data_IF_501260661535
#
_entry.id   IF_501260661535
#
_cell.length_a   1.000
_cell.length_b   1.000
_cell.length_c   1.000
_cell.angle_alpha   90.00
_cell.angle_beta   90.00
_cell.angle_gamma   90.00
#
_symmetry.space_group_name_H-M   'P 1'
#
loop_
_entity.id
_entity.type
_entity.pdbx_description
1 polymer ?
#
# COMPACT_ATOMS: atom_id res chain seq x y z
N UNK A 1 7.75 4.42 14.97
CA UNK A 1 7.03 3.79 13.54
C UNK A 1 7.15 4.29 12.31
N UNK A 2 7.52 3.24 11.26
CA UNK A 2 7.81 4.02 10.19
C UNK A 2 6.18 3.54 9.39
N UNK A 3 5.66 4.80 8.91
CA UNK A 3 4.16 4.81 8.53
C UNK A 3 4.25 4.29 6.66
N UNK A 4 3.13 3.61 6.62
CA UNK A 4 3.66 2.96 5.11
C UNK A 4 1.88 2.72 4.50
N UNK A 5 1.68 2.85 3.29
CA UNK A 5 0.40 2.76 2.74
C UNK A 5 0.81 1.65 1.73
N UNK A 6 -0.29 0.63 1.43
CA UNK A 6 -0.49 -0.78 0.44
C UNK A 6 -1.37 -0.36 -0.93
N UNK A 7 -0.64 -0.41 -1.69
CA UNK A 7 -1.58 0.04 -2.97
C UNK A 7 -1.60 -1.52 -3.84
N UNK A 8 -2.61 -1.68 -4.05
CA UNK A 8 -2.90 -3.09 -4.91
C UNK A 8 -3.96 -3.50 -5.04
N UNK A 9 -4.36 -3.62 -6.52
CA UNK A 9 -6.26 -3.65 -6.73
C UNK A 9 -6.33 -4.97 -6.39
N UNK A 10 -5.99 -5.71 -5.71
CA UNK A 10 -5.83 -7.27 -5.79
C UNK A 10 -6.07 -7.16 -3.89
N UNK A 11 -7.51 -7.77 -3.51
CA UNK A 11 -7.31 -8.11 -1.64
C UNK A 11 -6.50 -8.91 -1.53
N UNK A 12 -6.24 -9.84 -1.79
CA UNK A 12 -5.20 -11.21 -1.71
C UNK A 12 -3.77 -11.27 -1.72
N UNK A 13 -3.34 -10.40 -2.59
CA UNK A 13 -2.04 -9.33 -2.68
C UNK A 13 -2.16 -8.36 -1.16
N UNK A 14 -2.70 -7.70 -0.96
CA UNK A 14 -2.86 -6.70 0.21
C UNK A 14 -2.85 -7.34 1.11
N UNK A 15 -3.52 -8.48 1.38
CA UNK A 15 -3.42 -9.31 2.81
C UNK A 15 -2.14 -10.17 2.73
N UNK A 16 -1.49 -10.68 1.38
CA UNK A 16 -0.19 -11.23 1.71
C UNK A 16 1.10 -10.29 2.31
N UNK A 17 0.93 -8.90 1.82
CA UNK A 17 1.63 -7.87 2.21
C UNK A 17 1.82 -7.63 3.61
N UNK A 18 0.24 -7.38 4.12
CA UNK A 18 -0.17 -6.94 5.22
C UNK A 18 0.54 -8.40 6.22
N UNK A 19 0.72 -9.86 6.02
CA UNK A 19 0.98 -10.45 7.04
C UNK A 19 2.28 -10.90 6.92
N UNK A 20 3.22 -10.32 5.88
CA UNK A 20 4.85 -10.17 5.85
C UNK A 20 5.35 -8.88 6.59
N UNK A 21 4.28 -8.35 6.36
CA UNK A 21 4.98 -6.85 7.22
C UNK A 21 5.01 -7.01 9.07
N UNK A 22 3.93 -7.95 8.87
CA UNK A 22 3.37 -8.28 10.52
C UNK A 22 4.11 -8.76 11.57
N UNK A 23 5.05 -10.09 10.32
CA UNK A 23 5.75 -11.38 10.40
C UNK A 23 6.85 -10.83 10.51
N UNK A 24 7.14 -10.01 9.69
CA UNK A 24 8.96 -9.58 9.80
C UNK A 24 9.45 -8.17 9.84
N UNK A 25 8.39 -7.19 9.83
CA UNK A 25 8.60 -5.39 9.78
C UNK A 25 7.64 -4.77 11.00
N UNK A 26 7.71 -5.73 12.04
CA UNK A 26 7.14 -4.77 13.27
C UNK A 26 7.19 -3.28 13.59
N UNK A 27 8.60 -2.96 13.10
CA UNK A 27 8.43 -1.29 12.82
C UNK A 27 7.77 -0.76 12.01
N UNK A 28 7.15 -1.37 11.11
CA UNK A 28 6.27 -0.71 9.94
C UNK A 28 4.47 -1.10 10.28
N UNK A 29 4.22 0.33 10.33
CA UNK A 29 3.15 0.20 10.26
C UNK A 29 2.06 0.62 9.16
N UNK A 30 0.76 -0.45 9.09
CA UNK A 30 0.40 0.29 7.93
C UNK A 30 -0.96 1.11 8.12
N UNK A 31 -1.09 2.94 7.89
CA UNK A 31 -1.71 3.57 8.17
C UNK A 31 -3.18 3.10 7.15
N UNK A 32 -2.83 2.72 5.98
CA UNK A 32 -3.99 2.56 4.94
C UNK A 32 -3.29 1.76 3.67
N UNK A 33 -4.49 1.30 3.03
CA UNK A 33 -4.21 0.46 1.89
C UNK A 33 -5.80 1.41 0.69
N UNK A 34 -4.81 0.87 -0.39
CA UNK A 34 -5.82 1.63 -1.90
C UNK A 34 -5.45 0.77 -2.91
N UNK A 35 -6.86 0.64 -3.59
CA UNK A 35 -6.78 -0.32 -4.83
C UNK A 35 -7.26 0.46 -6.04
N UNK A 36 -6.50 1.50 -6.07
CA UNK A 36 -6.49 2.39 -7.69
C UNK A 36 -5.26 3.58 -6.92
N UNK A 37 -5.30 4.06 -8.26
CA UNK A 37 -4.48 5.17 -8.28
C UNK A 37 -4.71 6.82 -8.01
N UNK A 38 -6.23 6.93 -7.66
CA UNK A 38 -6.95 8.13 -6.95
C UNK A 38 -6.80 7.61 -5.73
N UNK A 39 -6.96 6.25 -5.34
CA UNK A 39 -7.24 5.90 -3.77
C UNK A 39 -6.14 6.14 -3.23
N UNK A 40 -4.73 5.74 -3.98
CA UNK A 40 -3.73 6.08 -3.67
C UNK A 40 -2.83 7.43 -2.91
N UNK A 41 -3.34 7.97 -4.04
CA UNK A 41 -3.12 9.87 -3.89
C UNK A 41 -3.66 10.47 -2.37
N UNK A 42 -5.02 10.13 -2.51
CA UNK A 42 -5.54 10.45 -1.37
C UNK A 42 -5.34 9.63 -0.07
N UNK A 43 -4.81 8.83 -0.11
CA UNK A 43 -4.61 8.04 0.99
C UNK A 43 -2.85 8.77 1.17
N UNK A 44 -1.64 8.64 0.56
CA UNK A 44 -0.74 9.58 0.72
C UNK A 44 -1.12 11.28 1.08
N UNK A 45 -1.89 11.71 0.60
CA UNK A 45 -1.99 12.75 1.05
C UNK A 45 -2.37 13.40 2.36
N UNK A 46 -3.03 12.37 2.47
CA UNK A 46 -4.14 12.36 4.45
C UNK A 46 -3.05 11.85 5.01
N UNK A 47 -1.77 10.79 4.92
CA UNK A 47 -1.68 10.35 5.76
C UNK A 47 0.10 10.15 5.78
N UNK A 48 0.30 10.68 4.66
CA UNK A 48 2.22 11.49 4.35
C UNK A 48 3.01 10.21 4.73
N UNK A 49 2.87 9.02 4.41
CA UNK A 49 3.43 7.70 4.51
C UNK A 49 5.21 7.81 4.09
N UNK A 50 5.71 7.39 4.73
CA UNK A 50 7.31 7.05 4.99
C UNK A 50 7.73 6.44 3.95
N UNK A 51 6.28 5.38 3.69
CA UNK A 51 6.97 4.15 2.18
C UNK A 51 5.46 3.64 2.03
N UNK A 52 5.87 3.40 0.70
CA UNK A 52 4.16 3.20 -0.14
C UNK A 52 4.88 1.62 -0.75
N UNK A 53 3.99 0.49 -0.46
CA UNK A 53 3.70 -0.63 -1.32
C UNK A 53 3.42 -0.37 -2.27
N UNK A 54 3.29 -0.25 -3.43
CA UNK A 54 2.47 -0.65 -4.41
C UNK A 54 2.84 -1.58 -6.04
N UNK A 55 2.22 -2.31 -6.21
CA UNK A 55 1.96 -2.88 -7.53
C UNK A 55 1.96 -2.20 -8.49
N UNK A 56 3.10 -2.61 -9.32
CA UNK A 56 3.63 -1.67 -10.65
C UNK A 56 2.31 -2.12 -11.60
N UNK A 57 1.39 -3.30 -11.33
CA UNK A 57 0.50 -3.95 -12.89
C UNK A 57 -0.94 -3.07 -12.01
N UNK A 58 -1.30 -2.16 -11.21
CA UNK A 58 -2.47 -1.61 -10.65
C UNK A 58 -3.28 -1.43 -11.82
N UNK A 59 -4.47 -1.40 -11.86
CA UNK A 59 -5.71 -1.30 -13.09
C UNK A 59 -5.84 0.24 -13.11
N UNK A 60 -5.21 0.60 -14.50
CA UNK A 60 -5.59 2.36 -14.84
C UNK A 60 -3.95 3.04 -14.25
N UNK A 61 -3.18 2.13 -13.46
CA UNK A 61 -1.84 2.97 -13.42
C UNK A 61 -0.80 2.85 -14.40
N UNK A 62 -0.82 1.59 -15.42
CA UNK A 62 0.47 1.87 -16.06
C UNK A 62 -0.34 1.28 -17.19
N UNK A 63 0.01 0.99 -18.18
CA UNK A 63 -0.36 1.26 -19.67
C UNK A 63 0.59 0.17 -20.29
N UNK A 64 1.09 -0.72 -19.77
CA UNK A 64 2.55 -1.33 -20.17
C UNK A 64 1.74 -2.99 -20.52
#
# INVERSE_FOLDING_TARGET
>A
MIKSIIVDDEITSRETIKYLIAEYFSHIEISAEAESVDEAVNAITRHKPDLVFMDIEIKGGTGI
#
